data_IF_430235324134
#
_entry.id   IF_430235324134
#
_cell.length_a   1.000
_cell.length_b   1.000
_cell.length_c   1.000
_cell.angle_alpha   90.00
_cell.angle_beta   90.00
_cell.angle_gamma   90.00
#
_symmetry.space_group_name_H-M   'P 1'
#
loop_
_entity.id
_entity.type
_entity.pdbx_description
1 polymer ?
#
# COMPACT_ATOMS: atom_id res chain seq x y z
N UNK A 1 9.25 23.34 0.32
CA UNK A 1 8.56 21.62 0.76
C UNK A 1 8.13 20.36 -0.57
N UNK A 2 8.18 19.35 -0.42
CA UNK A 2 8.06 18.47 -1.13
C UNK A 2 6.78 17.41 -1.08
N UNK A 3 6.36 17.62 -1.67
CA UNK A 3 5.18 16.93 -1.46
C UNK A 3 4.39 15.95 -2.44
N UNK A 4 4.57 14.67 -2.08
CA UNK A 4 4.02 13.23 -3.53
C UNK A 4 2.66 13.01 -3.42
N UNK A 5 2.19 13.34 -4.37
CA UNK A 5 0.82 12.75 -4.56
C UNK A 5 0.42 11.59 -5.56
N UNK A 6 0.07 10.33 -4.89
CA UNK A 6 -0.32 9.10 -5.91
C UNK A 6 -1.59 8.73 -6.11
N UNK A 7 -2.13 8.88 -7.39
CA UNK A 7 -3.44 8.79 -7.13
C UNK A 7 -3.80 8.37 -9.16
N UNK A 8 -5.14 7.81 -9.04
CA UNK A 8 -5.69 7.61 -10.72
C UNK A 8 -5.81 8.38 -11.52
N UNK A 9 -5.90 8.76 -12.78
CA UNK A 9 -5.94 9.40 -13.82
C UNK A 9 -7.72 10.38 -13.93
N UNK A 10 -8.56 9.52 -13.04
CA UNK A 10 -9.55 10.13 -12.20
C UNK A 10 -9.68 11.12 -11.51
N UNK A 11 -9.10 10.84 -10.81
CA UNK A 11 -8.65 11.46 -9.40
C UNK A 11 -7.73 13.03 -9.75
N UNK A 12 -7.34 13.10 -10.83
CA UNK A 12 -6.47 14.18 -11.34
C UNK A 12 -6.89 15.24 -11.72
N UNK A 13 -8.48 15.74 -11.02
CA UNK A 13 -9.22 16.49 -11.76
C UNK A 13 -9.26 18.04 -11.43
N UNK A 14 -10.28 18.64 -11.61
CA UNK A 14 -10.24 20.31 -11.53
C UNK A 14 -10.18 20.80 -9.86
N UNK A 15 -10.95 20.23 -9.21
CA UNK A 15 -11.05 20.22 -7.61
C UNK A 15 -10.02 19.60 -7.27
N UNK A 16 -8.69 18.53 -7.32
CA UNK A 16 -7.37 18.51 -7.27
C UNK A 16 -6.79 19.66 -7.58
N UNK A 17 -6.37 19.63 -8.44
CA UNK A 17 -5.46 21.25 -8.96
C UNK A 17 -6.09 22.18 -8.45
N UNK A 18 -7.36 22.55 -7.95
CA UNK A 18 -7.73 23.81 -7.51
C UNK A 18 -6.84 23.40 -6.04
N UNK A 19 -6.73 22.50 -5.26
CA UNK A 19 -6.81 22.36 -3.88
C UNK A 19 -5.07 22.44 -3.75
N UNK A 20 -4.10 21.74 -4.79
CA UNK A 20 -2.63 22.22 -5.03
C UNK A 20 -2.48 23.60 -5.01
N UNK A 21 -3.64 24.54 -5.90
CA UNK A 21 -2.96 25.93 -6.15
C UNK A 21 -3.34 26.66 -4.66
N UNK A 22 -4.00 26.04 -4.10
CA UNK A 22 -4.65 26.54 -2.84
C UNK A 22 -3.20 26.77 -1.60
N UNK A 23 -3.00 25.02 -1.52
CA UNK A 23 -1.56 24.72 -1.24
C UNK A 23 -0.20 25.42 -1.38
N UNK A 24 -0.37 25.61 -2.31
CA UNK A 24 0.89 26.01 -2.77
C UNK A 24 0.79 27.61 -3.01
N UNK A 25 0.03 28.56 -2.90
CA UNK A 25 -0.65 29.76 -3.02
C UNK A 25 0.58 30.47 -3.57
N UNK A 26 1.19 31.57 -3.92
CA UNK A 26 2.32 32.55 -4.24
C UNK A 26 3.40 31.32 -4.93
N UNK A 27 3.68 30.28 -4.75
CA UNK A 27 5.14 30.01 -4.93
C UNK A 27 4.84 29.23 -6.08
N UNK A 28 6.49 28.66 -6.95
CA UNK A 28 6.53 28.60 -8.29
C UNK A 28 6.22 26.97 -8.14
N UNK A 29 5.58 26.39 -8.79
CA UNK A 29 5.49 24.90 -9.19
C UNK A 29 6.30 24.10 -9.98
N UNK A 30 6.79 23.19 -9.70
CA UNK A 30 7.35 21.98 -10.80
C UNK A 30 5.83 20.95 -10.75
N UNK A 31 5.63 20.28 -11.75
CA UNK A 31 5.21 19.10 -11.62
C UNK A 31 5.73 18.66 -12.51
N UNK A 32 5.56 17.02 -11.80
CA UNK A 32 6.28 15.92 -12.61
C UNK A 32 5.25 14.79 -12.68
N UNK A 33 4.92 14.34 -13.46
CA UNK A 33 4.07 13.56 -14.18
C UNK A 33 4.62 11.98 -14.67
N UNK A 34 4.43 10.70 -13.39
CA UNK A 34 4.93 9.69 -14.28
C UNK A 34 3.60 8.75 -13.91
N UNK A 35 3.96 7.90 -15.31
CA UNK A 35 2.66 6.96 -15.66
C UNK A 35 3.56 5.64 -14.78
N UNK A 36 3.22 5.45 -13.89
CA UNK A 36 2.97 4.47 -12.47
C UNK A 36 2.37 3.13 -13.42
N UNK A 37 2.90 2.41 -14.42
CA UNK A 37 2.21 1.02 -14.19
C UNK A 37 1.27 0.51 -12.94
N UNK A 38 0.02 0.92 -13.11
CA UNK A 38 -0.85 0.86 -12.06
C UNK A 38 -0.41 1.61 -10.65
N UNK A 39 -1.26 1.96 -10.04
CA UNK A 39 -0.85 2.19 -8.43
C UNK A 39 -0.28 -0.17 -8.33
N UNK A 40 0.41 0.32 -7.75
CA UNK A 40 1.06 -0.92 -7.73
C UNK A 40 -0.25 -1.89 -6.89
N UNK A 41 -0.63 -2.91 -7.79
CA UNK A 41 -1.71 -3.87 -7.14
C UNK A 41 -0.42 -4.52 -6.36
N UNK A 42 -1.38 -4.59 -4.79
CA UNK A 42 -0.49 -4.69 -3.57
C UNK A 42 -0.33 -6.22 -4.09
N UNK A 43 -0.80 -6.92 -4.48
CA UNK A 43 -1.08 -8.45 -5.44
C UNK A 43 0.58 -8.22 -6.51
N UNK A 44 0.42 -7.51 -7.50
CA UNK A 44 1.61 -7.29 -8.15
C UNK A 44 3.31 -6.76 -7.51
N UNK A 45 3.34 -6.12 -5.90
CA UNK A 45 4.56 -5.97 -5.16
C UNK A 45 4.53 -6.99 -4.81
N UNK A 46 3.45 -8.20 -4.14
CA UNK A 46 3.67 -8.91 -3.17
C UNK A 46 3.96 -10.23 -4.22
N UNK A 47 3.69 -10.30 -5.37
CA UNK A 47 4.50 -11.01 -6.69
C UNK A 47 5.74 -11.23 -7.42
N UNK A 48 6.11 -9.46 -6.99
CA UNK A 48 7.15 -9.16 -7.58
C UNK A 48 8.46 -9.73 -7.48
N UNK A 49 8.74 -10.67 -6.39
CA UNK A 49 9.95 -11.02 -6.19
C UNK A 49 9.21 -12.97 -5.77
N UNK A 50 10.19 -13.41 -6.86
CA UNK A 50 10.05 -15.13 -6.70
C UNK A 50 10.07 -15.67 -5.62
N UNK A 51 10.53 -15.25 -4.46
CA UNK A 51 10.92 -15.94 -3.46
C UNK A 51 9.39 -15.41 -2.65
N UNK A 52 8.67 -14.08 -2.46
CA UNK A 52 8.03 -13.41 -2.16
C UNK A 52 6.33 -14.04 -2.73
N UNK A 53 6.54 -14.69 -3.69
CA UNK A 53 5.38 -15.24 -4.35
C UNK A 53 5.22 -16.76 -4.10
N UNK A 54 6.47 -17.70 -4.17
CA UNK A 54 6.69 -18.89 -3.55
C UNK A 54 6.16 -18.86 -2.22
N UNK A 55 6.69 -18.17 -1.20
CA UNK A 55 6.01 -18.27 -0.01
C UNK A 55 4.87 -17.93 0.26
N UNK A 56 3.91 -16.83 -0.59
CA UNK A 56 2.65 -16.64 -0.43
C UNK A 56 1.96 -17.58 -1.24
N UNK A 57 1.82 -18.63 -1.95
CA UNK A 57 1.37 -20.18 -2.62
C UNK A 57 1.58 -20.95 -1.70
N UNK A 58 2.52 -20.90 -0.77
CA UNK A 58 2.71 -21.98 -0.04
C UNK A 58 1.62 -22.09 1.39
N UNK A 59 1.93 -20.31 2.18
CA UNK A 59 0.80 -20.19 3.01
C UNK A 59 -0.29 -20.29 2.08
N UNK A 60 -1.03 -20.02 1.13
CA UNK A 60 -2.28 -20.21 1.04
C UNK A 60 -2.80 -22.09 1.11
N UNK A 61 -1.58 -22.87 0.51
CA UNK A 61 -1.72 -24.26 0.87
C UNK A 61 -2.16 -24.52 1.90
N UNK A 62 -0.91 -24.24 3.28
CA UNK A 62 -1.00 -24.44 4.45
C UNK A 62 -2.33 -23.97 5.43
N UNK A 63 -3.17 -23.16 4.31
CA UNK A 63 -4.42 -22.45 4.96
C UNK A 63 -5.73 -23.40 4.71
N UNK A 64 -5.41 -24.05 3.06
CA UNK A 64 -6.57 -24.72 2.56
C UNK A 64 -6.65 -26.61 3.23
N UNK A 65 -5.12 -26.77 3.86
CA UNK A 65 -4.94 -28.40 4.07
C UNK A 65 -5.23 -28.22 5.87
N UNK A 66 -4.89 -27.12 6.62
CA UNK A 66 -5.24 -26.72 7.92
C UNK A 66 -4.17 -27.38 8.56
N UNK A 67 -3.14 -26.86 7.59
CA UNK A 67 -1.52 -27.39 8.34
C UNK A 67 -0.41 -25.96 8.63
N UNK A 68 0.56 -26.45 9.52
CA UNK A 68 1.31 -25.35 10.13
C UNK A 68 0.79 -23.90 10.24
N UNK A 69 -0.72 -23.87 11.30
CA UNK A 69 -1.31 -22.96 11.38
C UNK A 69 -2.07 -22.47 13.06
N UNK A 70 -1.20 -21.90 13.54
CA UNK A 70 -1.42 -21.25 14.89
C UNK A 70 -2.87 -20.42 14.91
N UNK A 71 -3.49 -20.93 15.69
CA UNK A 71 -4.45 -20.28 16.11
C UNK A 71 -4.11 -19.66 17.52
N UNK A 72 -4.31 -18.06 17.40
CA UNK A 72 -3.88 -17.34 18.19
C UNK A 72 -5.23 -16.37 18.70
N UNK A 73 -5.64 -16.05 19.97
CA UNK A 73 -6.98 -15.44 20.51
C UNK A 73 -5.93 -13.63 20.39
N UNK A 74 -6.67 -12.79 19.44
CA UNK A 74 -6.36 -11.45 19.26
C UNK A 74 -6.08 -10.65 20.42
N UNK A 75 -6.95 -10.61 21.28
CA UNK A 75 -7.20 -10.19 22.69
C UNK A 75 -6.09 -10.46 23.87
N UNK A 76 -5.97 -12.30 23.73
CA UNK A 76 -4.38 -12.39 24.47
C UNK A 76 -3.37 -12.00 24.15
N UNK A 77 -2.42 -11.77 22.54
CA UNK A 77 -1.64 -11.66 21.75
C UNK A 77 -1.51 -10.50 22.38
N UNK A 78 -2.68 -9.38 22.06
CA UNK A 78 -2.20 -7.75 22.12
C UNK A 78 -1.88 -7.34 23.52
N UNK A 79 -2.70 -8.25 24.78
CA UNK A 79 -2.59 -7.66 26.34
C UNK A 79 -0.86 -8.22 26.44
N UNK A 80 -0.38 -9.29 25.31
CA UNK A 80 1.18 -9.85 25.70
C UNK A 80 2.08 -8.59 25.45
N UNK A 81 1.89 -8.24 24.33
CA UNK A 81 2.89 -7.08 23.47
C UNK A 81 2.09 -5.61 24.45
N UNK A 82 1.33 -5.72 25.23
CA UNK A 82 1.37 -3.84 25.72
C UNK A 82 2.36 -4.25 27.25
N UNK A 83 2.78 -5.29 27.64
CA UNK A 83 3.39 -5.48 28.81
C UNK A 83 5.36 -6.18 28.05
N UNK A 84 5.53 -6.15 27.43
CA UNK A 84 6.60 -6.16 26.71
C UNK A 84 7.49 -4.70 26.22
#
# INVERSE_FOLDING_TARGET
MTTTFQLNETEMNEQFLAAIKSLFKGQYLTVTVEAAEGVADETSHLLSSPANRDRLLQSLQNVREGRNLIETDINQLTALLKNA
#
